data_IF_321665331954
#
_entry.id   IF_321665331954
#
_cell.length_a   1.000
_cell.length_b   1.000
_cell.length_c   1.000
_cell.angle_alpha   90.00
_cell.angle_beta   90.00
_cell.angle_gamma   90.00
#
_symmetry.space_group_name_H-M   'P 1'
#
loop_
_entity.id
_entity.type
_entity.pdbx_description
1 polymer ?
#
# COMPACT_ATOMS: atom_id res chain seq x y z
N UNK A 1 12.66 -27.69 11.37
CA UNK A 1 12.28 -26.76 10.63
C UNK A 1 12.05 -25.66 11.52
N UNK A 2 12.12 -24.13 10.99
CA UNK A 2 12.39 -23.01 12.13
C UNK A 2 10.31 -22.46 12.19
N UNK A 3 10.69 -22.74 13.70
CA UNK A 3 9.16 -22.60 13.61
C UNK A 3 8.49 -21.14 13.32
N UNK A 4 9.09 -20.28 13.59
CA UNK A 4 8.84 -18.79 13.41
C UNK A 4 9.01 -18.59 11.30
N UNK A 5 9.26 -19.68 10.62
CA UNK A 5 9.00 -19.65 9.50
C UNK A 5 7.51 -19.75 9.27
N UNK A 6 6.97 -19.01 8.63
CA UNK A 6 5.83 -18.83 8.16
C UNK A 6 5.44 -18.61 6.52
N UNK A 7 4.68 -19.05 5.70
CA UNK A 7 4.27 -18.55 4.61
C UNK A 7 3.25 -17.50 4.10
N UNK A 8 3.26 -16.74 3.35
CA UNK A 8 2.35 -15.80 3.33
C UNK A 8 1.19 -16.05 2.85
N UNK A 9 0.39 -15.42 3.53
CA UNK A 9 -1.54 -15.80 2.78
C UNK A 9 -1.52 -15.57 1.98
N UNK A 10 -2.86 -15.86 0.71
CA UNK A 10 -3.13 -15.34 -0.04
C UNK A 10 -3.43 -14.15 0.15
N UNK A 11 -3.70 -13.78 -1.52
CA UNK A 11 -3.74 -12.17 -1.77
C UNK A 11 -5.18 -11.86 -1.41
N UNK A 12 -5.92 -12.64 -1.40
CA UNK A 12 -7.42 -12.69 -1.08
C UNK A 12 -7.34 -12.32 0.01
N UNK A 13 -7.00 -13.37 1.18
CA UNK A 13 -6.79 -13.06 2.89
C UNK A 13 -6.17 -11.95 3.19
N UNK A 14 -5.00 -11.52 2.10
CA UNK A 14 -4.33 -9.67 2.86
C UNK A 14 -4.92 -9.00 2.29
N UNK A 15 -6.14 -9.22 1.38
CA UNK A 15 -6.81 -7.56 1.14
C UNK A 15 -6.32 -6.50 0.86
N UNK A 16 -4.91 -6.11 0.25
CA UNK A 16 -4.05 -5.42 0.23
C UNK A 16 -4.77 -4.19 -0.82
N UNK A 17 -4.85 -3.27 -0.33
CA UNK A 17 -5.44 -2.04 -0.71
C UNK A 17 -4.43 -0.85 -1.43
N UNK A 18 -4.19 -0.30 -2.51
CA UNK A 18 -3.16 0.81 -3.12
C UNK A 18 -4.20 1.75 -3.18
N UNK A 19 -4.04 3.00 -2.10
CA UNK A 19 -4.65 4.06 -2.12
C UNK A 19 -4.25 5.24 -2.37
N UNK A 20 -4.44 5.96 -3.54
CA UNK A 20 -4.02 6.94 -4.15
C UNK A 20 -4.29 8.35 -3.60
N UNK A 21 -3.61 9.28 -3.33
CA UNK A 21 -3.71 10.42 -2.90
C UNK A 21 -2.84 11.50 -3.61
N UNK A 22 -3.39 12.42 -3.92
CA UNK A 22 -2.07 13.58 -4.70
C UNK A 22 -3.27 14.70 -4.16
N UNK A 23 -2.91 16.32 -4.75
CA UNK A 23 -3.20 17.26 -4.19
C UNK A 23 -4.62 17.65 -5.02
N UNK A 24 -4.93 17.40 -5.74
CA UNK A 24 -6.29 17.03 -6.38
C UNK A 24 -7.83 15.70 -5.94
N UNK A 25 -7.00 15.12 -5.16
CA UNK A 25 -8.31 13.92 -4.06
C UNK A 25 -7.05 14.11 -2.76
N UNK A 26 -7.06 14.97 -2.00
CA UNK A 26 -6.04 14.74 -0.92
C UNK A 26 -6.75 14.25 0.32
N UNK A 27 -8.33 14.29 0.12
CA UNK A 27 -9.38 13.50 1.23
C UNK A 27 -9.80 11.96 0.90
N UNK A 28 -10.44 11.88 -0.37
CA UNK A 28 -10.70 10.51 -0.86
C UNK A 28 -9.90 10.35 -1.99
N UNK A 29 -9.35 8.96 -1.42
CA UNK A 29 -8.20 7.89 -2.61
C UNK A 29 -8.80 7.72 -3.73
N UNK A 30 -8.32 7.30 -5.16
CA UNK A 30 -8.62 6.36 -5.49
C UNK A 30 -7.97 5.51 -5.36
N UNK A 31 -8.64 4.15 -5.65
CA UNK A 31 -7.62 2.54 -5.71
C UNK A 31 -7.19 2.36 -6.68
N UNK A 32 -6.01 2.15 -6.84
CA UNK A 32 -4.85 1.30 -7.78
C UNK A 32 -5.40 -0.68 -7.70
N UNK A 33 -5.03 -0.84 -9.17
CA UNK A 33 -5.30 -2.30 -9.02
C UNK A 33 -3.82 -2.94 -9.54
N UNK A 34 -3.20 -4.10 -8.94
CA UNK A 34 -2.22 -4.41 -9.48
C UNK A 34 -2.39 -5.63 -10.97
N UNK A 35 -1.79 -6.05 -11.79
CA UNK A 35 -1.73 -7.18 -12.24
C UNK A 35 -3.32 -6.13 -13.47
N UNK A 36 -3.60 -5.57 -13.73
CA UNK A 36 -4.77 -4.78 -14.17
C UNK A 36 -4.11 -3.72 -15.72
N UNK A 37 -2.49 -4.09 -16.23
CA UNK A 37 -1.92 -3.96 -17.20
C UNK A 37 -1.51 -2.08 -17.15
N UNK A 38 -1.78 -1.52 -15.64
CA UNK A 38 -1.99 0.40 -15.58
C UNK A 38 -3.27 1.17 -15.65
N UNK A 39 -4.07 -0.03 -15.96
CA UNK A 39 -5.09 0.94 -16.30
C UNK A 39 -6.09 1.92 -15.29
N UNK A 40 -5.80 1.61 -14.33
CA UNK A 40 -6.24 2.39 -12.58
C UNK A 40 -5.02 3.57 -12.34
N UNK A 41 -3.90 3.20 -13.05
CA UNK A 41 -2.73 4.31 -12.96
C UNK A 41 -3.25 5.27 -13.92
N UNK A 42 -3.65 4.88 -15.17
CA UNK A 42 -3.36 6.02 -15.90
C UNK A 42 -5.37 6.76 -15.87
N UNK A 43 -6.08 5.51 -15.08
CA UNK A 43 -7.68 6.51 -14.96
C UNK A 43 -7.41 7.36 -13.79
N UNK A 44 -6.37 7.25 -13.06
CA UNK A 44 -6.39 8.12 -11.83
C UNK A 44 -5.79 9.55 -12.11
N UNK A 45 -5.79 10.52 -11.26
CA UNK A 45 -5.14 11.83 -10.35
C UNK A 45 -2.56 11.51 -11.21
N UNK A 46 -2.90 10.27 -11.20
CA UNK A 46 -1.28 9.83 -11.09
C UNK A 46 -0.53 10.49 -11.97
N UNK A 47 0.51 11.09 -11.70
CA UNK A 47 1.41 12.04 -12.57
C UNK A 47 2.91 11.09 -12.29
N UNK A 48 3.43 10.32 -13.49
CA UNK A 48 4.58 9.82 -13.59
C UNK A 48 5.96 11.40 -13.43
N UNK A 49 5.77 12.52 -13.75
CA UNK A 49 6.89 13.22 -13.47
C UNK A 49 6.35 13.87 -12.36
N UNK A 50 5.80 13.34 -11.37
CA UNK A 50 5.81 13.46 -9.58
C UNK A 50 6.83 12.66 -9.13
N UNK A 51 7.42 13.22 -8.05
CA UNK A 51 7.50 12.28 -7.15
C UNK A 51 6.57 10.92 -6.33
N UNK A 52 6.69 9.79 -6.22
CA UNK A 52 6.32 9.09 -5.66
C UNK A 52 6.56 8.69 -4.28
N UNK A 53 5.77 8.73 -3.12
CA UNK A 53 6.11 8.33 -1.66
C UNK A 53 4.63 7.06 -1.72
N UNK A 54 5.78 6.08 -0.91
CA UNK A 54 5.18 4.82 -0.19
C UNK A 54 4.79 4.91 1.21
N UNK A 55 3.53 5.36 1.36
CA UNK A 55 3.19 4.94 3.49
C UNK A 55 2.61 3.48 3.26
N UNK A 56 3.15 2.71 4.33
CA UNK A 56 2.61 1.61 4.83
C UNK A 56 2.60 1.47 6.05
N UNK A 57 1.21 1.16 6.78
CA UNK A 57 1.56 1.12 8.11
C UNK A 57 2.04 -0.44 8.62
N UNK A 58 2.53 -0.62 9.86
CA UNK A 58 2.82 -1.77 10.57
C UNK A 58 2.15 -2.50 11.40
N UNK A 59 2.62 -3.44 11.77
CA UNK A 59 2.33 -4.98 12.54
C UNK A 59 1.33 -4.20 13.64
N UNK A 60 -0.19 -4.39 13.25
CA UNK A 60 -0.65 -3.48 14.65
C UNK A 60 -1.51 -2.52 14.21
N UNK A 61 -0.73 -1.97 13.68
CA UNK A 61 -0.67 -0.52 12.72
C UNK A 61 -2.18 -0.21 12.13
N UNK A 62 -2.43 1.04 12.43
CA UNK A 62 -3.90 1.66 12.27
C UNK A 62 -3.43 2.18 10.79
N UNK A 63 -4.56 2.38 10.22
CA UNK A 63 -4.80 3.02 8.62
C UNK A 63 -4.87 5.10 9.01
N UNK A 64 -5.14 4.92 10.15
CA UNK A 64 -5.43 6.48 10.82
C UNK A 64 -4.29 6.91 10.72
N UNK A 65 -3.15 5.73 11.48
CA UNK A 65 -1.88 6.64 11.71
C UNK A 65 -0.70 6.96 10.28
N UNK A 66 -1.01 5.80 8.97
CA UNK A 66 -0.73 6.28 7.57
C UNK A 66 -1.05 6.76 6.71
N UNK A 67 -2.33 7.49 6.88
CA UNK A 67 -3.27 8.38 6.83
C UNK A 67 -2.76 9.96 7.16
N UNK A 68 -2.63 10.36 8.24
CA UNK A 68 -1.91 11.55 8.54
C UNK A 68 -0.62 11.87 8.20
N UNK A 69 0.14 10.80 7.55
CA UNK A 69 1.77 10.97 6.65
C UNK A 69 1.59 10.99 5.48
N UNK A 70 0.32 10.45 4.92
CA UNK A 70 0.16 10.91 3.51
C UNK A 70 -0.45 12.62 3.15
N UNK A 71 -1.18 13.13 4.19
CA UNK A 71 -1.68 14.01 3.94
C UNK A 71 -0.40 14.94 4.05
N UNK A 72 0.36 14.89 5.16
CA UNK A 72 1.59 15.51 5.27
C UNK A 72 2.61 16.13 4.28
N UNK A 73 2.47 14.59 3.18
CA UNK A 73 3.44 14.73 2.21
C UNK A 73 2.76 15.14 1.19
N UNK A 74 1.27 15.76 0.75
CA UNK A 74 1.15 16.31 -0.30
C UNK A 74 0.60 18.09 0.17
N UNK A 75 0.88 17.93 1.48
CA UNK A 75 1.13 19.61 1.79
C UNK A 75 2.58 19.88 1.94
N UNK A 76 3.83 19.18 1.90
CA UNK A 76 5.06 19.49 1.85
C UNK A 76 5.50 19.59 0.49
N UNK A 77 5.02 18.78 -0.13
CA UNK A 77 5.37 18.88 -1.65
C UNK A 77 4.52 18.09 -2.34
N UNK A 78 4.63 18.60 -4.12
CA UNK A 78 3.52 18.50 -4.76
C UNK A 78 3.97 16.43 -5.74
N UNK A 79 3.42 15.66 -5.42
CA UNK A 79 3.51 14.42 -5.04
C UNK A 79 2.43 13.39 -5.39
N UNK A 80 2.58 12.25 -5.71
CA UNK A 80 1.81 11.05 -5.45
C UNK A 80 2.19 10.16 -4.47
N UNK A 81 1.33 10.06 -3.42
CA UNK A 81 1.54 9.22 -2.24
C UNK A 81 0.39 7.99 -2.27
N UNK A 82 1.00 6.76 -2.62
CA UNK A 82 0.15 5.51 -2.62
C UNK A 82 0.40 4.99 -1.19
N UNK A 83 -0.86 4.79 -0.27
CA UNK A 83 -0.59 4.13 1.44
C UNK A 83 -1.04 3.11 0.55
N UNK A 84 -0.57 2.00 1.49
CA UNK A 84 -0.91 0.54 1.40
C UNK A 84 -1.53 0.01 2.74
N UNK A 85 -2.58 -0.29 2.23
CA UNK A 85 -3.66 -0.76 3.42
C UNK A 85 -3.34 -2.28 3.24
N UNK A 86 -2.72 -2.48 4.74
CA UNK A 86 -2.70 -4.45 4.47
C UNK A 86 -2.94 -4.79 6.00
N UNK A 87 -4.56 -4.35 6.82
CA UNK A 87 -4.60 -4.13 7.65
C UNK A 87 -4.76 -5.54 8.14
N UNK A 88 -5.61 -6.70 7.62
CA UNK A 88 -5.97 -7.92 7.39
C UNK A 88 -4.34 -8.56 7.56
N UNK A 89 -3.80 -8.17 6.67
CA UNK A 89 -2.47 -9.18 6.81
C UNK A 89 -1.33 -8.64 8.08
N UNK A 90 -1.57 -7.32 8.26
CA UNK A 90 -0.94 -6.87 9.90
C UNK A 90 -1.78 -7.58 11.04
N UNK A 91 -2.50 -7.86 10.83
CA UNK A 91 -3.46 -7.90 12.67
C UNK A 91 -2.60 -8.95 13.22
N UNK A 92 -2.28 -8.81 14.44
CA UNK A 92 -2.29 -9.80 15.59
C UNK A 92 -2.92 -10.84 15.59
N UNK A 93 -2.49 -11.86 16.23
CA UNK A 93 -1.62 -12.18 17.11
C UNK A 93 -0.05 -12.18 16.53
N UNK A 94 0.26 -13.11 15.08
CA UNK A 94 1.33 -13.76 14.83
C UNK A 94 2.15 -12.57 13.99
N UNK A 95 2.73 -12.10 14.94
CA UNK A 95 4.38 -11.47 13.96
C UNK A 95 5.15 -12.43 12.84
N UNK A 96 5.58 -13.14 13.30
CA UNK A 96 6.15 -14.12 11.82
C UNK A 96 4.98 -13.82 10.66
N UNK A 97 3.79 -14.52 10.85
CA UNK A 97 3.08 -14.60 9.67
C UNK A 97 3.15 -12.52 9.21
N UNK A 98 2.86 -11.82 10.11
CA UNK A 98 2.76 -10.77 9.45
C UNK A 98 4.08 -10.05 8.71
N UNK A 99 5.33 -10.84 9.45
CA UNK A 99 6.82 -10.93 8.67
C UNK A 99 6.48 -11.47 7.19
N UNK A 100 6.09 -12.46 6.98
CA UNK A 100 5.59 -13.27 6.11
C UNK A 100 5.00 -12.47 4.48
N UNK A 101 4.05 -12.06 5.23
CA UNK A 101 3.21 -11.48 4.56
C UNK A 101 3.93 -9.92 3.88
N UNK A 102 4.48 -9.52 4.48
CA UNK A 102 5.45 -8.43 3.62
C UNK A 102 5.73 -8.97 2.40
N UNK A 103 6.65 -10.23 2.52
CA UNK A 103 6.87 -10.13 0.93
C UNK A 103 5.86 -10.48 -0.28
N UNK A 104 4.82 -10.84 0.30
CA UNK A 104 3.82 -10.92 -1.01
C UNK A 104 2.97 -9.29 -1.01
N UNK A 105 3.16 -8.45 0.09
CA UNK A 105 2.41 -7.37 -0.38
C UNK A 105 4.15 -6.19 -1.09
N UNK A 106 4.88 -6.44 -0.59
CA UNK A 106 5.81 -5.85 -1.34
C UNK A 106 5.87 -6.31 -3.40
N UNK A 107 5.69 -7.58 -3.39
CA UNK A 107 5.49 -7.88 -5.06
C UNK A 107 4.23 -7.64 -5.14
N UNK A 108 3.13 -7.03 -4.72
CA UNK A 108 2.04 -6.96 -5.69
C UNK A 108 2.24 -5.09 -5.20
N UNK A 109 2.94 -4.49 -5.07
CA UNK A 109 3.88 -2.87 -4.89
C UNK A 109 4.71 -3.01 -6.61
N UNK A 110 5.44 -3.61 -6.51
CA UNK A 110 5.86 -3.94 -7.46
C UNK A 110 5.14 -3.91 -8.87
N UNK A 111 4.11 -4.85 -8.92
CA UNK A 111 3.33 -5.31 -10.09
C UNK A 111 2.99 -3.83 -10.26
N UNK A 112 2.42 -2.88 -9.11
CA UNK A 112 1.43 -2.06 -9.33
C UNK A 112 2.14 -1.51 -10.22
N UNK A 113 3.62 -1.08 -10.33
CA UNK A 113 4.62 0.06 -10.49
C UNK A 113 4.84 -0.06 -11.57
N UNK A 114 5.54 -1.82 -11.89
CA UNK A 114 6.25 -1.92 -13.22
C UNK A 114 5.12 -2.79 -14.29
N UNK A 115 4.41 -3.51 -14.27
CA UNK A 115 3.25 -3.63 -15.16
C UNK A 115 2.87 -2.78 -15.74
#
# INVERSE_FOLDING_TARGET
SNPLKKTPQSPDDLDTKFLLFTRLNPIEPEELTYGDKRQSIVNSNFASSKPTKIVAHGFKGKLKGALKYAQLFLKMEDCNVILVDWQKGAAGPSYPLAVANTQLIGRQLALLLVD
#
